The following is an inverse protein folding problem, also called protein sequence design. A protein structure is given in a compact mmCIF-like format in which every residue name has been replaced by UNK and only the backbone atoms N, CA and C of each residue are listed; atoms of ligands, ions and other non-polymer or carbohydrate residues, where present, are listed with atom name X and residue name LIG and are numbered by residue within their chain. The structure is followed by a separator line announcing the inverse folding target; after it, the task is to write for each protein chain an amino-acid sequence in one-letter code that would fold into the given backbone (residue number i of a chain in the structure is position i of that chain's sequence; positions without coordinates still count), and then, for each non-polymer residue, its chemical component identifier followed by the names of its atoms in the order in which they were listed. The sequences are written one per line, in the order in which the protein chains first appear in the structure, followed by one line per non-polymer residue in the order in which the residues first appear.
data_IF_749497113013
#
_entry.id   IF_749497113013
#
_cell.length_a   1.000
_cell.length_b   1.000
_cell.length_c   1.000
_cell.angle_alpha   90.00
_cell.angle_beta   90.00
_cell.angle_gamma   90.00
#
_symmetry.space_group_name_H-M   'P 1'
#
loop_
_entity.id
_entity.type
_entity.pdbx_description
1 polymer ?
#
# COMPACT_ATOMS: atom_id res chain seq x y z
N UNK A 1 22.81 6.19 -9.22
CA UNK A 1 22.78 4.87 -9.92
C UNK A 1 23.53 3.80 -9.39
N UNK A 2 23.28 2.81 -9.26
CA UNK A 2 23.49 1.42 -8.27
C UNK A 2 24.98 0.98 -9.71
N UNK A 3 25.75 0.38 -8.51
CA UNK A 3 26.96 -0.81 -9.05
C UNK A 3 26.09 -1.65 -9.80
N UNK A 4 26.88 -2.06 -11.38
CA UNK A 4 26.78 -3.23 -11.83
C UNK A 4 25.87 -4.38 -11.21
N UNK A 5 25.05 -4.91 -11.64
CA UNK A 5 24.30 -5.99 -11.27
C UNK A 5 23.78 -6.03 -10.01
N UNK A 6 23.94 -4.57 -9.15
CA UNK A 6 23.07 -4.76 -7.87
C UNK A 6 21.76 -4.51 -7.92
N UNK A 7 20.43 -5.04 -7.46
CA UNK A 7 19.25 -4.19 -7.03
C UNK A 7 19.16 -3.73 -5.97
N UNK A 8 18.06 -2.81 -6.31
CA UNK A 8 17.85 -2.31 -4.71
C UNK A 8 15.49 -2.39 -4.47
N UNK A 9 15.45 -2.75 -3.28
CA UNK A 9 13.83 -2.68 -3.68
C UNK A 9 13.86 -1.53 -3.82
N UNK A 10 12.29 -1.14 -3.94
CA UNK A 10 11.34 -0.25 -3.63
C UNK A 10 11.65 0.32 -2.26
N UNK A 11 11.15 1.71 -1.86
CA UNK A 11 11.33 1.78 -0.12
C UNK A 11 10.10 1.21 0.68
N UNK A 12 10.35 0.77 0.98
CA UNK A 12 8.67 -0.19 2.29
C UNK A 12 8.69 0.85 3.25
N UNK A 13 7.49 1.01 2.95
CA UNK A 13 6.92 2.52 4.10
C UNK A 13 6.46 2.16 5.48
N UNK A 14 6.23 3.00 6.56
CA UNK A 14 5.74 2.31 7.60
C UNK A 14 4.36 2.99 7.24
N UNK A 15 3.51 2.38 8.58
CA UNK A 15 2.14 2.63 8.38
C UNK A 15 1.79 4.09 8.45
N UNK A 16 1.36 4.76 7.16
CA UNK A 16 0.79 6.21 7.27
C UNK A 16 -0.16 6.80 7.67
N UNK A 17 -0.54 8.19 8.55
CA UNK A 17 -1.41 8.79 9.33
C UNK A 17 -2.20 9.35 8.06
N UNK A 18 -3.19 9.60 8.59
CA UNK A 18 -4.31 10.79 7.89
C UNK A 18 -3.89 11.78 8.60
N UNK A 19 -3.99 13.25 7.44
CA UNK A 19 -3.56 14.89 8.27
C UNK A 19 -4.60 15.42 8.11
N UNK A 20 -5.65 15.94 8.33
CA UNK A 20 -6.83 17.15 7.77
C UNK A 20 -6.07 18.75 7.80
N UNK A 21 -5.77 19.04 6.40
CA UNK A 21 -5.23 20.36 6.35
C UNK A 21 -6.82 21.57 6.54
N UNK A 22 -6.25 22.62 6.59
CA UNK A 22 -7.13 23.75 5.97
C UNK A 22 -8.53 23.27 4.96
N UNK A 23 -9.58 24.00 5.13
CA UNK A 23 -10.44 23.18 4.00
C UNK A 23 -10.91 22.12 3.90
N UNK A 24 -10.62 21.24 4.61
CA UNK A 24 -11.16 19.95 4.60
C UNK A 24 -10.45 18.75 3.45
N UNK A 25 -9.31 18.83 3.60
CA UNK A 25 -8.28 18.58 2.66
C UNK A 25 -7.26 17.42 3.12
N UNK A 26 -8.08 16.35 2.99
CA UNK A 26 -6.86 14.90 3.24
C UNK A 26 -5.67 14.62 2.71
N UNK A 27 -4.50 15.25 3.71
CA UNK A 27 -3.15 14.50 3.29
C UNK A 27 -2.79 12.86 4.18
N UNK A 28 -1.95 12.65 3.16
CA UNK A 28 -1.32 11.01 3.93
C UNK A 28 -0.21 11.16 3.57
N UNK A 29 0.41 11.15 4.98
CA UNK A 29 1.97 11.34 5.45
C UNK A 29 2.69 10.70 6.50
N UNK A 30 3.82 11.06 6.93
CA UNK A 30 4.33 10.51 8.39
C UNK A 30 4.76 11.85 9.16
N UNK A 31 4.52 11.46 10.16
CA UNK A 31 5.28 12.18 11.26
C UNK A 31 6.34 11.83 11.79
N UNK A 32 7.22 12.93 12.25
CA UNK A 32 8.88 12.52 13.34
C UNK A 32 8.10 12.05 14.10
N UNK A 33 9.38 10.66 14.24
CA UNK A 33 10.18 9.94 14.18
C UNK A 33 9.28 9.40 12.89
N UNK A 34 10.30 8.61 11.52
CA UNK A 34 9.42 7.74 11.07
C UNK A 34 10.93 7.01 9.68
N UNK A 35 10.72 6.09 9.75
CA UNK A 35 12.07 5.42 9.03
C UNK A 35 11.57 4.66 7.45
N UNK A 36 12.50 4.97 6.82
CA UNK A 36 12.48 4.00 5.40
C UNK A 36 13.13 3.17 5.10
N UNK A 37 12.63 1.81 5.04
CA UNK A 37 13.66 0.91 4.89
C UNK A 37 13.75 0.56 2.77
N UNK A 38 15.15 -0.49 2.49
CA UNK A 38 15.53 -0.22 1.09
C UNK A 38 15.90 -1.91 1.27
N UNK A 39 16.22 -2.75 0.82
CA UNK A 39 16.77 -4.14 0.27
C UNK A 39 17.57 -3.84 -0.58
N UNK A 40 19.05 -3.58 -0.45
CA UNK A 40 20.20 -3.84 -1.80
C UNK A 40 20.18 -5.34 -1.59
N UNK A 41 20.53 -5.78 -2.77
CA UNK A 41 20.93 -6.99 -3.17
C UNK A 41 22.30 -7.23 -4.44
N UNK A 42 22.81 -7.69 -3.54
CA UNK A 42 24.52 -7.66 -3.75
C UNK A 42 24.22 -8.22 -5.42
N UNK A 43 25.29 -7.96 -6.65
CA UNK A 43 25.44 -8.96 -8.10
C UNK A 43 25.91 -9.63 -7.41
N UNK A 44 25.81 -11.21 -8.16
CA UNK A 44 26.01 -12.62 -7.99
C UNK A 44 27.18 -12.43 -7.38
N UNK A 45 27.84 -13.36 -6.43
CA UNK A 45 29.28 -13.20 -5.62
C UNK A 45 30.82 -13.18 -6.71
N UNK A 46 30.52 -13.42 -7.95
CA UNK A 46 31.23 -13.81 -9.08
C UNK A 46 32.05 -12.40 -9.98
N UNK A 47 31.44 -11.19 -9.64
CA UNK A 47 31.52 -10.12 -10.47
C UNK A 47 31.79 -8.90 -9.71
N UNK A 48 33.55 -8.54 -8.94
CA UNK A 48 33.87 -7.23 -8.73
C UNK A 48 35.07 -7.60 -7.84
N UNK A 49 36.03 -7.47 -8.12
CA UNK A 49 37.34 -6.90 -7.88
C UNK A 49 37.89 -7.23 -6.31
N UNK A 50 38.93 -7.19 -6.43
CA UNK A 50 39.71 -7.48 -4.66
C UNK A 50 38.82 -6.84 -3.11
N UNK A 51 39.39 -8.14 -2.61
CA UNK A 51 38.85 -8.45 -1.31
C UNK A 51 39.56 -6.96 -0.54
N UNK A 52 38.87 -6.02 0.05
CA UNK A 52 39.14 -4.55 0.56
C UNK A 52 38.88 -3.61 -0.27
N UNK A 53 38.36 -3.73 -1.09
CA UNK A 53 37.35 -2.56 -2.26
C UNK A 53 36.63 -2.19 -1.67
N UNK A 54 36.74 -0.60 -1.25
CA UNK A 54 35.41 -0.04 -0.90
C UNK A 54 34.37 -0.09 -1.69
N UNK A 55 32.92 -0.35 -1.92
CA UNK A 55 32.03 -0.16 -2.68
C UNK A 55 31.28 1.34 -2.02
N UNK A 56 30.92 2.03 -2.85
CA UNK A 56 30.39 3.27 -2.34
C UNK A 56 29.01 3.48 -3.46
N UNK A 57 27.84 3.56 -2.52
CA UNK A 57 26.41 3.63 -3.03
C UNK A 57 26.01 4.92 -2.68
N UNK A 58 26.12 6.12 -3.95
CA UNK A 58 25.48 7.26 -4.12
C UNK A 58 23.84 7.34 -3.40
N UNK A 59 23.08 8.04 -2.46
CA UNK A 59 21.85 8.31 -2.42
C UNK A 59 21.44 9.70 -1.93
N UNK A 60 20.43 9.63 -2.85
CA UNK A 60 19.69 11.28 -2.85
C UNK A 60 18.23 10.99 -2.44
N UNK A 61 17.81 11.45 -1.73
CA UNK A 61 16.50 11.47 -1.02
C UNK A 61 16.14 12.83 -1.23
N UNK A 62 14.59 12.77 -1.79
CA UNK A 62 13.77 13.98 -2.25
C UNK A 62 12.95 13.73 -1.54
N UNK A 63 12.23 15.11 -0.57
CA UNK A 63 11.19 14.66 0.22
C UNK A 63 10.38 16.09 0.10
N UNK A 64 9.02 16.19 0.60
CA UNK A 64 8.23 17.56 0.46
C UNK A 64 7.93 17.86 2.06
N UNK A 65 7.71 18.86 3.07
CA UNK A 65 7.12 18.50 3.87
C UNK A 65 6.30 19.68 4.18
N UNK A 66 4.92 19.12 4.47
CA UNK A 66 4.25 20.43 4.82
C UNK A 66 3.36 21.32 5.91
N UNK A 67 3.18 21.69 6.67
CA UNK A 67 2.81 22.35 7.55
C UNK A 67 1.72 23.42 7.64
N UNK A 68 2.06 24.55 6.76
CA UNK A 68 1.11 25.74 6.01
C UNK A 68 1.52 25.79 4.91
N UNK A 69 2.67 26.07 4.09
CA UNK A 69 2.99 25.86 2.80
C UNK A 69 3.87 24.20 2.99
N UNK A 70 4.37 23.65 1.64
CA UNK A 70 4.76 22.50 1.33
C UNK A 70 6.37 23.37 0.64
N UNK A 71 7.42 23.11 1.10
CA UNK A 71 8.99 22.70 0.55
C UNK A 71 9.04 21.72 0.48
N UNK A 72 10.11 21.36 -0.32
CA UNK A 72 11.11 20.91 -0.97
C UNK A 72 12.22 20.82 0.21
N UNK A 73 12.52 19.36 -0.03
CA UNK A 73 14.12 19.11 0.58
C UNK A 73 14.68 18.27 -0.26
N UNK A 74 16.27 18.32 -0.57
CA UNK A 74 17.05 17.25 -0.93
C UNK A 74 17.90 16.91 -0.07
N UNK A 75 18.43 15.95 0.08
CA UNK A 75 19.67 15.62 0.68
C UNK A 75 20.68 14.43 -0.11
N UNK A 76 21.85 14.21 -0.14
CA UNK A 76 22.88 13.85 -0.83
C UNK A 76 23.70 12.88 0.57
N UNK A 77 23.63 11.67 0.27
CA UNK A 77 24.53 10.76 1.52
C UNK A 77 25.23 9.59 0.12
N UNK A 78 26.20 8.73 1.25
CA UNK A 78 26.67 8.01 0.08
C UNK A 78 26.60 6.46 1.40
N UNK A 79 25.92 5.30 0.93
CA UNK A 79 26.47 4.38 1.98
C UNK A 79 27.98 3.50 1.34
N UNK A 80 28.34 3.71 2.28
CA UNK A 80 30.19 2.77 2.04
C UNK A 80 30.22 1.00 2.59
N UNK A 81 30.46 0.37 1.78
CA UNK A 81 29.84 -0.80 2.14
C UNK A 81 31.90 -1.44 1.91
N UNK A 82 32.10 -2.68 2.65
CA UNK A 82 33.67 -3.31 2.41
C UNK A 82 32.78 -4.40 2.42
N UNK A 83 33.83 -4.79 1.11
CA UNK A 83 33.85 -6.54 0.52
C UNK A 83 34.47 -7.11 1.82
N UNK A 84 33.88 -8.10 2.47
CA UNK A 84 34.63 -9.29 3.51
C UNK A 84 34.24 -10.67 3.46
N UNK A 85 34.92 -11.65 3.73
CA UNK A 85 34.68 -13.23 3.32
C UNK A 85 33.17 -13.58 3.88
N UNK A 86 32.71 -12.78 5.06
CA UNK A 86 31.20 -13.26 5.66
C UNK A 86 30.92 -11.91 5.85
N UNK A 87 29.74 -11.90 5.50
CA UNK A 87 28.46 -10.61 6.13
C UNK A 87 28.82 -10.87 7.69
N UNK A 88 28.91 -9.46 7.84
CA UNK A 88 28.70 -8.91 9.65
C UNK A 88 27.80 -8.40 9.35
N UNK A 89 26.57 -8.69 10.54
CA UNK A 89 25.97 -7.76 11.01
C UNK A 89 25.62 -6.71 11.91
N UNK A 90 25.58 -5.48 11.18
CA UNK A 90 25.82 -3.92 12.09
C UNK A 90 24.64 -4.30 13.88
N UNK A 91 25.24 -4.39 14.12
CA UNK A 91 24.32 -4.35 15.96
C UNK A 91 23.31 -3.20 15.93
N UNK A 92 23.86 -2.33 15.75
CA UNK A 92 23.50 -1.24 16.25
C UNK A 92 22.13 -1.13 15.11
N UNK A 93 22.22 -1.07 13.75
CA UNK A 93 20.98 -0.90 12.58
C UNK A 93 20.04 -2.04 12.77
N UNK A 94 21.02 -3.38 13.54
CA UNK A 94 19.76 -4.55 13.66
C UNK A 94 18.98 -4.00 14.64
N UNK A 95 19.40 -3.75 15.59
CA UNK A 95 18.54 -2.94 16.90
C UNK A 95 17.66 -1.86 16.49
N UNK A 96 18.09 -1.24 15.42
CA UNK A 96 17.02 -0.10 14.88
C UNK A 96 15.94 -0.75 13.87
N UNK A 97 16.30 -1.73 13.03
CA UNK A 97 15.27 -2.20 12.40
C UNK A 97 14.07 -3.12 13.60
N UNK A 98 14.78 -3.45 14.26
CA UNK A 98 13.82 -4.47 15.28
C UNK A 98 13.05 -3.76 15.57
N UNK A 99 13.65 -2.42 16.83
CA UNK A 99 12.01 -1.61 17.14
C UNK A 99 11.42 -0.74 16.40
N UNK A 100 11.79 -0.69 15.09
CA UNK A 100 10.86 -0.42 13.89
C UNK A 100 9.42 -1.38 13.48
N UNK A 101 10.22 -2.54 13.23
CA UNK A 101 9.52 -3.59 12.65
C UNK A 101 7.58 -3.70 12.74
N UNK A 102 7.18 -3.28 13.38
CA UNK A 102 6.30 -3.54 14.08
C UNK A 102 4.90 -2.00 13.80
N UNK A 103 5.95 -1.30 12.82
CA UNK A 103 5.37 0.17 12.21
C UNK A 103 5.29 -0.21 11.16
N UNK A 104 5.42 -1.31 10.36
CA UNK A 104 5.40 -1.47 8.72
C UNK A 104 3.99 -2.32 8.31
N UNK A 105 3.51 -1.88 7.61
CA UNK A 105 2.26 -2.82 7.05
C UNK A 105 3.17 -4.24 6.62
N UNK A 106 2.43 -5.26 6.87
CA UNK A 106 2.45 -6.99 6.24
C UNK A 106 1.31 -7.06 4.99
N UNK A 107 2.23 -7.80 4.01
CA UNK A 107 1.77 -8.08 3.14
C UNK A 107 0.57 -9.41 3.57
N UNK A 108 -0.94 -8.70 2.89
CA UNK A 108 -2.13 -9.35 3.42
C UNK A 108 -1.83 -10.83 3.20
N UNK A 109 -1.18 -11.28 2.30
CA UNK A 109 -1.09 -12.87 1.93
C UNK A 109 -0.16 -13.76 3.62
N UNK A 110 0.57 -12.87 4.44
CA UNK A 110 0.35 -13.55 5.79
C UNK A 110 -0.35 -13.13 6.59
N UNK A 111 -1.56 -12.48 6.65
CA UNK A 111 -2.73 -11.83 7.64
C UNK A 111 -3.71 -13.21 7.69
N UNK A 112 -3.38 -13.94 8.95
CA UNK A 112 -4.29 -14.81 9.56
C UNK A 112 -5.82 -14.53 9.81
N UNK A 113 -6.29 -15.40 9.47
CA UNK A 113 -8.01 -15.17 9.78
C UNK A 113 -8.52 -14.65 9.14
N UNK A 114 -7.82 -13.85 7.61
CA UNK A 114 -8.92 -12.61 6.71
C UNK A 114 -8.38 -12.68 5.55
N UNK A 115 -9.53 -12.36 4.55
CA UNK A 115 -8.85 -12.37 3.04
C UNK A 115 -8.62 -11.16 2.97
N UNK A 116 -8.31 -10.75 1.97
CA UNK A 116 -8.13 -9.19 1.59
C UNK A 116 -7.86 -8.92 -0.44
N UNK A 117 -9.20 -8.19 -0.88
CA UNK A 117 -9.26 -8.25 -2.34
C UNK A 117 -9.32 -7.14 -2.58
N UNK A 118 -8.44 -7.11 -3.86
CA UNK A 118 -8.65 -5.27 -4.43
C UNK A 118 -9.20 -5.52 -6.06
N UNK A 119 -10.30 -4.36 -6.37
CA UNK A 119 -10.73 -4.76 -7.63
C UNK A 119 -10.63 -3.17 -8.10
N UNK A 120 -10.49 -3.40 -9.72
CA UNK A 120 -10.68 -2.03 -10.32
C UNK A 120 -11.50 -2.17 -11.24
N UNK A 121 -12.53 -1.34 -11.50
CA UNK A 121 -13.64 -0.73 -12.51
C UNK A 121 -13.69 0.48 -13.07
N UNK A 122 -12.52 0.07 -14.42
CA UNK A 122 -13.01 1.42 -15.44
C UNK A 122 -13.71 1.83 -15.78
N UNK A 123 -14.03 3.60 -15.72
CA UNK A 123 -16.00 4.15 -16.41
C UNK A 123 -15.96 3.71 -17.81
N UNK A 124 -17.06 3.25 -17.77
CA UNK A 124 -17.59 3.10 -19.87
C UNK A 124 -17.46 4.50 -19.88
N UNK A 125 -16.92 4.72 -21.57
CA UNK A 125 -16.97 6.01 -21.98
C UNK A 125 -15.56 7.03 -21.76
N UNK A 126 -14.33 6.56 -21.03
CA UNK A 126 -13.12 7.25 -20.93
C UNK A 126 -12.66 6.83 -21.84
N UNK A 127 -12.54 7.65 -23.44
CA UNK A 127 -11.49 7.45 -24.96
C UNK A 127 -10.19 6.77 -24.53
N UNK A 128 -9.89 7.59 -23.50
CA UNK A 128 -8.64 7.34 -22.61
C UNK A 128 -8.30 6.77 -21.14
N UNK A 129 -8.31 5.81 -20.51
CA UNK A 129 -8.44 5.00 -18.99
C UNK A 129 -8.02 6.48 -18.27
N UNK A 130 -8.77 7.35 -18.01
CA UNK A 130 -8.83 8.71 -16.94
C UNK A 130 -9.46 8.43 -15.89
N UNK A 131 -10.27 7.94 -15.41
CA UNK A 131 -11.26 7.59 -14.38
C UNK A 131 -11.54 6.31 -13.92
N UNK A 132 -12.40 5.65 -12.41
CA UNK A 132 -12.71 4.38 -12.76
C UNK A 132 -12.96 4.25 -10.96
N UNK A 133 -13.69 3.42 -10.34
CA UNK A 133 -13.55 2.70 -9.29
C UNK A 133 -12.61 1.56 -8.78
N UNK A 134 -12.20 2.08 -7.81
CA UNK A 134 -11.13 0.80 -6.82
C UNK A 134 -11.66 0.46 -5.82
N UNK A 135 -11.86 -0.41 -5.55
CA UNK A 135 -12.72 -1.45 -4.31
C UNK A 135 -11.75 -1.66 -3.49
N UNK A 136 -11.45 -2.07 -2.68
CA UNK A 136 -10.75 -3.00 -1.27
C UNK A 136 -11.77 -3.23 -0.41
N UNK A 137 -11.73 -4.90 -0.26
CA UNK A 137 -12.40 -5.82 -0.10
C UNK A 137 -12.06 -6.74 1.52
N UNK A 138 -12.52 -6.71 2.12
CA UNK A 138 -12.37 -8.00 3.52
C UNK A 138 -13.04 -8.79 3.95
N UNK A 139 -12.89 -10.31 4.11
CA UNK A 139 -13.61 -11.27 4.96
C UNK A 139 -12.85 -11.96 5.73
N UNK A 140 -13.26 -12.48 6.79
CA UNK A 140 -13.27 -13.68 7.55
C UNK A 140 -13.00 -14.63 7.33
N UNK A 141 -12.05 -15.67 7.14
CA UNK A 141 -11.55 -16.58 6.79
C UNK A 141 -11.51 -17.48 7.70
N UNK A 142 -12.20 -18.87 7.53
CA UNK A 142 -12.20 -20.32 8.70
C UNK A 142 -12.66 -19.99 9.78
N UNK A 143 -12.31 -20.31 11.12
CA UNK A 143 -12.63 -20.79 12.27
C UNK A 143 -12.11 -19.34 13.32
N UNK A 144 -11.49 -18.76 12.41
CA UNK A 144 -10.80 -17.40 13.60
C UNK A 144 -11.77 -16.90 14.70
N UNK A 145 -11.69 -17.09 16.05
CA UNK A 145 -13.09 -16.38 16.93
C UNK A 145 -12.39 -15.16 17.53
N UNK A 146 -11.51 -15.00 16.95
CA UNK A 146 -10.97 -13.50 17.10
C UNK A 146 -12.09 -12.32 17.35
N UNK A 147 -13.01 -11.72 18.46
CA UNK A 147 -14.49 -11.28 17.91
C UNK A 147 -14.12 -10.30 16.81
N UNK A 148 -14.94 -10.02 15.62
CA UNK A 148 -14.69 -8.98 14.96
C UNK A 148 -15.52 -7.47 16.06
N UNK A 149 -14.23 -7.19 16.60
CA UNK A 149 -14.02 -5.80 17.07
C UNK A 149 -14.45 -4.99 15.63
N UNK A 150 -15.49 -4.07 15.60
CA UNK A 150 -16.02 -3.42 14.76
C UNK A 150 -14.65 -2.01 15.43
N UNK A 151 -13.56 -2.74 14.54
CA UNK A 151 -11.98 -2.68 13.55
C UNK A 151 -12.59 -1.78 12.23
N UNK A 152 -13.17 -0.59 12.62
CA UNK A 152 -12.50 0.39 10.90
C UNK A 152 -11.77 -0.04 10.46
N UNK A 153 -11.65 -0.20 9.02
CA UNK A 153 -10.07 -0.23 8.62
C UNK A 153 -10.34 1.06 8.29
N UNK A 154 -9.03 1.50 8.51
CA UNK A 154 -8.50 3.01 7.59
C UNK A 154 -7.99 2.72 6.20
N UNK A 155 -8.21 2.78 5.36
CA UNK A 155 -7.70 2.36 3.82
C UNK A 155 -6.88 3.75 3.00
N UNK A 156 -5.40 3.57 3.64
CA UNK A 156 -4.18 4.59 2.94
C UNK A 156 -4.14 3.94 1.50
N UNK A 157 -4.67 5.01 0.36
CA UNK A 157 -4.60 4.04 -0.94
C UNK A 157 -2.99 4.96 -1.15
N UNK A 158 -2.47 4.38 -2.04
CA UNK A 158 -0.96 4.12 -2.68
C UNK A 158 -0.99 3.61 -4.34
N UNK A 159 -0.20 3.85 -5.02
CA UNK A 159 -0.02 3.87 -6.25
C UNK A 159 -0.44 4.73 -7.49
N UNK A 160 -0.97 5.88 -6.99
CA UNK A 160 -1.35 6.82 -7.51
C UNK A 160 -0.36 7.80 -7.71
N UNK A 161 0.09 8.50 -9.11
CA UNK A 161 1.05 9.80 -8.92
C UNK A 161 0.28 10.83 -8.88
N UNK A 162 -0.69 10.35 -9.94
CA UNK A 162 -1.53 12.04 -10.11
C UNK A 162 -2.95 12.04 -10.42
N UNK A 163 -4.12 12.72 -10.13
CA UNK A 163 -5.47 12.25 -10.35
C UNK A 163 -6.14 12.85 -8.46
N UNK A 164 -7.27 12.86 -8.69
CA UNK A 164 -8.08 13.02 -7.80
C UNK A 164 -8.76 11.36 -6.82
N UNK A 165 -8.58 11.71 -5.56
CA UNK A 165 -9.40 10.69 -4.95
C UNK A 165 -10.26 10.72 -3.92
N UNK A 166 -11.42 10.08 -4.23
CA UNK A 166 -12.72 10.28 -3.35
C UNK A 166 -12.53 9.00 -2.82
N UNK A 167 -12.66 8.75 -1.55
CA UNK A 167 -12.79 7.79 -0.74
C UNK A 167 -14.34 7.85 -0.40
N UNK A 168 -15.18 6.32 -0.33
CA UNK A 168 -16.41 6.30 0.48
C UNK A 168 -16.42 6.00 1.66
N UNK A 169 -17.87 5.92 2.00
CA UNK A 169 -17.45 5.64 4.03
C UNK A 169 -17.27 4.04 3.42
N UNK A 170 -16.79 2.94 4.10
CA UNK A 170 -17.04 1.66 4.99
C UNK A 170 -18.20 0.91 4.83
N UNK A 171 -18.45 0.19 4.10
CA UNK A 171 -19.83 -0.69 4.12
C UNK A 171 -19.95 -1.90 3.96
N UNK A 172 -20.84 -2.81 4.40
CA UNK A 172 -20.97 -4.26 4.38
C UNK A 172 -20.83 -4.62 2.84
N UNK A 173 -20.86 -5.81 2.80
CA UNK A 173 -20.24 -6.30 1.19
C UNK A 173 -20.78 -7.89 1.65
N UNK A 174 -21.19 -8.17 0.59
CA UNK A 174 -21.58 -9.85 0.50
C UNK A 174 -21.02 -10.49 -0.85
N UNK A 175 -20.27 -11.26 -1.01
CA UNK A 175 -19.50 -11.74 -2.34
C UNK A 175 -20.81 -12.72 -3.07
N UNK A 176 -20.31 -12.66 -4.43
CA UNK A 176 -21.18 -13.25 -5.01
C UNK A 176 -20.90 -14.54 -4.79
N UNK A 177 -21.43 -15.78 -5.18
CA UNK A 177 -21.23 -17.57 -4.70
C UNK A 177 -20.18 -17.88 -5.68
N UNK A 178 -19.06 -18.24 -6.24
CA UNK A 178 -17.94 -18.49 -6.31
C UNK A 178 -17.98 -19.84 -7.10
N UNK A 179 -19.36 -20.18 -7.24
CA UNK A 179 -19.84 -21.75 -7.39
C UNK A 179 -19.65 -22.48 -6.36
N UNK A 180 -19.04 -22.20 -5.20
CA UNK A 180 -18.75 -22.72 -3.94
C UNK A 180 -19.81 -22.19 -3.03
N UNK A 181 -20.69 -23.18 -2.43
CA UNK A 181 -21.77 -23.03 -1.62
C UNK A 181 -21.55 -21.98 -0.33
N UNK A 182 -20.83 -21.14 -0.80
CA UNK A 182 -20.27 -20.49 0.85
C UNK A 182 -20.49 -18.95 0.39
N UNK A 183 -21.36 -18.20 0.95
CA UNK A 183 -21.20 -16.38 0.54
C UNK A 183 -20.22 -16.16 1.20
N UNK A 184 -19.36 -15.44 0.80
CA UNK A 184 -18.39 -14.33 1.95
C UNK A 184 -19.33 -13.34 2.23
N UNK A 185 -19.00 -13.01 3.58
CA UNK A 185 -19.78 -11.88 4.36
C UNK A 185 -18.31 -11.03 4.98
N UNK A 186 -18.58 -9.67 4.28
CA UNK A 186 -17.23 -9.12 4.64
C UNK A 186 -17.81 -7.69 4.70
N UNK A 187 -16.38 -6.63 4.56
CA UNK A 187 -16.74 -5.52 4.27
C UNK A 187 -15.67 -4.96 2.96
N UNK A 188 -16.88 -3.72 2.59
CA UNK A 188 -15.60 -2.79 1.43
C UNK A 188 -15.16 -1.40 1.70
N UNK A 189 -14.59 -0.81 1.27
CA UNK A 189 -14.64 0.87 1.02
C UNK A 189 -14.31 0.91 -0.77
N UNK A 190 -14.20 1.72 -1.10
CA UNK A 190 -14.26 1.79 -2.52
C UNK A 190 -13.89 3.38 -2.63
N UNK A 191 -13.24 3.81 -4.00
CA UNK A 191 -12.28 4.75 -3.98
C UNK A 191 -12.79 5.11 -5.45
N UNK A 192 -13.35 6.75 -5.71
CA UNK A 192 -13.74 6.94 -7.15
C UNK A 192 -11.87 7.66 -7.37
N UNK A 193 -11.63 7.16 -8.21
CA UNK A 193 -10.44 7.93 -9.23
C UNK A 193 -10.80 8.46 -10.46
N UNK A 194 -10.14 10.06 -10.24
CA UNK A 194 -9.99 10.81 -11.69
C UNK A 194 -9.07 11.69 -11.88
N UNK A 195 -9.14 12.02 -13.05
CA UNK A 195 -7.53 12.50 -13.72
C UNK A 195 -6.69 11.54 -13.45
N UNK A 196 -6.86 10.67 -14.21
CA UNK A 196 -5.84 10.01 -14.02
C UNK A 196 -4.45 10.04 -15.52
N UNK A 197 -3.37 10.32 -14.62
CA UNK A 197 -2.50 10.62 -16.11
C UNK A 197 -1.98 8.93 -17.51
N UNK A 198 -1.22 9.70 -17.61
CA UNK A 198 -1.50 9.23 -19.49
C UNK A 198 -0.86 7.67 -19.20
N UNK A 199 0.30 7.82 -18.09
CA UNK A 199 0.98 6.14 -17.86
C UNK A 199 0.57 5.66 -16.11
N UNK A 200 -0.81 5.60 -15.91
CA UNK A 200 -1.37 4.97 -14.83
C UNK A 200 -1.55 3.97 -15.30
N UNK A 201 -1.29 2.38 -14.73
CA UNK A 201 -0.86 1.66 -14.26
C UNK A 201 -1.43 0.62 -13.30
N UNK A 202 -2.86 0.17 -13.78
CA UNK A 202 -4.31 -0.48 -12.58
C UNK A 202 -2.95 -1.48 -11.46
N UNK A 203 -2.34 -2.20 -12.14
CA UNK A 203 -1.19 -3.13 -11.13
C UNK A 203 -0.04 -2.08 -10.19
N UNK A 204 -0.15 -0.62 -10.08
CA UNK A 204 0.54 -0.30 -9.27
C UNK A 204 -0.66 0.34 -8.31
N UNK A 205 -1.72 -0.01 -8.23
CA UNK A 205 -2.92 0.23 -7.16
C UNK A 205 -2.14 -0.50 -5.92
N UNK A 206 -2.33 0.10 -4.88
CA UNK A 206 -2.77 -0.91 -3.48
C UNK A 206 -3.10 0.14 -2.53
N UNK A 207 -3.82 -0.90 -1.75
CA UNK A 207 -4.06 0.06 0.08
C UNK A 207 -2.96 -0.36 1.19
N UNK A 208 -2.48 0.16 2.11
CA UNK A 208 -2.50 -0.34 3.27
C UNK A 208 -4.29 0.11 4.53
N UNK A 209 -4.38 -1.28 4.94
CA UNK A 209 -5.71 -1.14 5.54
C UNK A 209 -4.87 -1.08 6.99
N UNK A 210 -5.36 -0.46 7.73
CA UNK A 210 -4.74 0.14 8.99
C UNK A 210 -6.20 -0.45 9.82
N UNK A 211 -6.19 -1.24 11.14
CA UNK A 211 -7.22 -1.41 12.31
C UNK A 211 -7.15 0.06 12.72
N UNK A 212 -8.31 0.37 13.15
CA UNK A 212 -8.75 1.45 13.60
C UNK A 212 -9.50 0.80 14.96
N UNK A 213 -9.01 1.76 15.98
CA UNK A 213 -9.83 0.85 17.47
C UNK A 213 -11.11 1.36 17.83
N UNK A 214 -12.01 1.06 16.90
CA UNK A 214 -13.29 2.13 16.91
C UNK A 214 -13.54 2.75 18.29
N UNK A 215 -13.22 2.06 19.58
CA UNK A 215 -13.93 2.27 21.30
C UNK A 215 -12.18 2.33 21.33
N UNK A 216 -11.58 1.25 21.06
CA UNK A 216 -10.09 1.60 21.94
C UNK A 216 -9.29 2.39 21.85
N UNK A 217 -8.70 2.74 22.63
CA UNK A 217 -7.35 3.59 22.87
C UNK A 217 -6.03 2.75 22.34
N UNK A 218 -5.65 2.29 21.61
CA UNK A 218 -4.09 2.82 20.64
C UNK A 218 -4.33 1.21 19.87
N UNK A 219 -3.07 0.43 19.52
CA UNK A 219 -3.11 -0.70 18.52
C UNK A 219 -3.71 -1.48 18.73
N UNK A 220 -4.92 -2.30 17.77
CA UNK A 220 -5.67 -3.70 17.90
C UNK A 220 -4.78 -4.56 18.08
N UNK A 221 -4.21 -5.52 19.64
CA UNK A 221 -3.56 -6.35 19.48
C UNK A 221 -3.75 -7.76 18.74
N UNK A 222 -2.94 -7.85 17.78
CA UNK A 222 -3.45 -9.29 16.97
C UNK A 222 -3.45 -9.13 15.60
N UNK A 223 -3.78 -7.87 15.15
CA UNK A 223 -4.05 -6.97 14.06
C UNK A 223 -3.58 -6.02 13.75
N UNK A 224 -2.17 -6.37 12.59
CA UNK A 224 -1.19 -5.99 12.31
C UNK A 224 -1.60 -4.46 11.40
N UNK A 225 -1.11 -3.67 10.60
CA UNK A 225 -1.40 -3.09 9.42
C UNK A 225 -1.31 -3.73 8.48
N UNK A 226 -2.15 -4.04 6.91
CA UNK A 226 -2.04 -5.08 6.25
C UNK A 226 -1.98 -4.27 4.63
N UNK A 227 -1.07 -4.61 3.95
CA UNK A 227 -0.81 -3.97 2.42
C UNK A 227 -1.36 -4.98 1.48
N UNK A 228 -2.34 -4.71 0.67
CA UNK A 228 -3.06 -5.43 -0.18
C UNK A 228 -2.29 -4.12 -1.90
N UNK A 229 -1.77 -4.85 -2.49
CA UNK A 229 -1.60 -5.24 -3.51
C UNK A 229 -2.11 -5.55 -4.85
N UNK A 230 -2.35 -4.82 -5.89
CA UNK A 230 -3.12 -5.04 -7.22
C UNK A 230 -2.63 -6.29 -7.91
N UNK A 231 -1.25 -6.78 -7.85
CA UNK A 231 -1.01 -7.91 -8.54
C UNK A 231 -1.19 -9.44 -7.68
N UNK A 232 -1.62 -9.36 -6.69
CA UNK A 232 -2.43 -10.62 -5.89
C UNK A 232 -4.14 -10.47 -6.15
N UNK A 233 -4.46 -9.65 -7.22
CA UNK A 233 -6.22 -10.00 -7.26
C UNK A 233 -6.48 -9.68 -8.96
N UNK A 234 -5.94 -10.50 -10.20
CA UNK A 234 -6.17 -10.94 -11.46
C UNK A 234 -7.27 -12.14 -11.29
N UNK A 235 -8.54 -11.67 -11.19
CA UNK A 235 -9.74 -12.09 -11.83
C UNK A 235 -10.06 -11.13 -12.93
N UNK A 236 -9.81 -11.27 -13.88
CA UNK A 236 -10.39 -10.53 -14.84
C UNK A 236 -12.14 -10.68 -14.70
N UNK A 237 -13.43 -10.42 -13.73
CA UNK A 237 -14.99 -10.60 -14.26
C UNK A 237 -15.06 -9.02 -14.30
N UNK A 238 -15.97 -9.54 -15.42
CA UNK A 238 -16.84 -7.78 -16.01
C UNK A 238 -17.61 -7.47 -14.71
N UNK A 239 -18.02 -6.05 -14.73
CA UNK A 239 -19.00 -5.03 -13.94
C UNK A 239 -20.36 -5.77 -14.17
N UNK A 240 -20.58 -6.04 -12.64
CA UNK A 240 -22.26 -6.25 -12.94
C UNK A 240 -23.19 -5.62 -13.43
N UNK A 241 -23.66 -5.53 -14.56
CA UNK A 241 -24.98 -4.08 -15.26
C UNK A 241 -25.71 -3.83 -13.86
N UNK A 242 -25.49 -2.84 -13.57
CA UNK A 242 -26.45 -2.03 -12.39
C UNK A 242 -27.82 -1.62 -13.03
N UNK A 243 -28.70 -2.33 -12.16
CA UNK A 243 -30.09 -2.33 -12.73
C UNK A 243 -30.06 -0.34 -13.36
N UNK A 244 -30.46 -0.85 -14.68
CA UNK A 244 -31.18 0.42 -15.44
C UNK A 244 -32.54 1.28 -15.45
N UNK A 245 -32.33 2.03 -14.90
CA UNK A 245 -33.60 2.97 -14.36
C UNK A 245 -34.60 2.82 -15.86
N UNK A 246 -35.67 2.08 -15.93
CA UNK A 246 -36.37 2.10 -16.73
C UNK A 246 -37.32 3.60 -16.37
N UNK A 247 -36.63 4.48 -17.48
CA UNK A 247 -37.84 5.79 -17.66
C UNK A 247 -37.88 5.83 -19.37
N UNK A 248 -39.25 5.43 -19.23
CA UNK A 248 -40.11 6.10 -20.66
C UNK A 248 -39.54 6.21 -22.28
N UNK A 249 -39.98 6.02 -22.91
CA UNK A 249 -40.91 6.35 -24.33
C UNK A 249 -42.01 5.42 -24.91
N UNK A 250 -43.08 6.22 -24.77
CA UNK A 250 -44.13 5.72 -25.11
C UNK A 250 -44.55 5.17 -26.61
N UNK A 251 -45.77 4.93 -26.67
CA UNK A 251 -47.16 5.43 -27.45
C UNK A 251 -47.85 4.36 -26.55
#
# INVERSE_FOLDING_TARGET
DLPEGWKVSGPEFPVPERMVEPGDLVSIGYKKPFLLRFRLHPASSVEAEEIGTKLEIPLVVIWQVCKTTCIYGESRASLQLSRGDKPTVDKGGSAMLARWKDRYPVEASAARGFRFQLSWFPDAHAGRVRSGTWVVRWYREGSDRRPAVPVQWLAFPHGLEAGIVQEAEVRSWVGDSDGTAEVHRGWQVSFSVADLGSGFQYGALGATLVPAPGKAKGPVPGMPAIIVRAVQAARSGSPEPGSGNKKGSGR
#
